data_IF_941013411465
#
_entry.id   IF_941013411465
#
_cell.length_a   1.000
_cell.length_b   1.000
_cell.length_c   1.000
_cell.angle_alpha   90.00
_cell.angle_beta   90.00
_cell.angle_gamma   90.00
#
_symmetry.space_group_name_H-M   'P 1'
#
loop_
_entity.id
_entity.type
_entity.pdbx_description
1 polymer ?
#
# COMPACT_ATOMS: atom_id res chain seq x y z
N UNK A 1 14.51 6.93 2.51
CA UNK A 1 13.59 6.22 2.13
C UNK A 1 11.81 5.93 2.18
N UNK A 2 11.67 6.66 3.10
CA UNK A 2 10.13 7.31 3.02
C UNK A 2 9.64 8.22 1.51
N UNK A 3 10.79 8.99 1.64
CA UNK A 3 10.63 10.34 0.40
C UNK A 3 11.07 9.47 -0.89
N UNK A 4 11.82 8.46 -0.78
CA UNK A 4 12.47 7.78 -2.13
C UNK A 4 10.92 6.71 -2.65
N UNK A 5 10.47 5.99 -1.66
CA UNK A 5 9.39 5.05 -1.66
C UNK A 5 8.13 6.07 -2.35
N UNK A 6 7.63 7.44 -1.68
CA UNK A 6 6.83 8.45 -2.04
C UNK A 6 7.24 8.62 -3.50
N UNK A 7 8.77 9.14 -3.96
CA UNK A 7 9.10 9.43 -5.70
C UNK A 7 8.76 8.35 -6.23
N UNK A 8 8.76 6.97 -6.08
CA UNK A 8 8.84 6.14 -6.88
C UNK A 8 6.89 5.52 -7.32
N UNK A 9 5.99 5.81 -6.09
CA UNK A 9 4.65 5.88 -6.04
C UNK A 9 4.24 6.77 -6.84
N UNK A 10 5.04 8.20 -6.61
CA UNK A 10 4.24 8.94 -7.89
C UNK A 10 4.80 9.05 -9.26
N UNK A 11 6.06 8.45 -9.85
CA UNK A 11 6.26 7.74 -10.77
C UNK A 11 5.37 6.88 -11.22
N UNK A 12 4.83 6.21 -10.71
CA UNK A 12 3.70 4.84 -11.15
C UNK A 12 2.58 5.79 -11.38
N UNK A 13 2.13 6.63 -10.37
CA UNK A 13 0.74 7.26 -11.17
C UNK A 13 0.97 7.91 -12.02
N UNK A 14 2.08 8.92 -12.29
CA UNK A 14 2.48 9.56 -13.35
C UNK A 14 2.33 8.64 -14.29
N UNK A 15 2.52 7.42 -14.59
CA UNK A 15 2.43 6.13 -15.79
C UNK A 15 0.91 5.81 -15.47
N UNK A 16 0.24 5.60 -14.92
CA UNK A 16 -1.15 5.28 -14.78
C UNK A 16 -2.57 6.16 -14.73
N UNK A 17 -2.79 6.53 -15.24
CA UNK A 17 -4.31 7.33 -15.81
C UNK A 17 -5.15 7.06 -15.09
N UNK A 18 -5.58 5.89 -15.10
CA UNK A 18 -6.75 5.21 -13.90
C UNK A 18 -6.69 5.12 -12.53
N UNK A 19 -5.40 5.42 -11.79
CA UNK A 19 -5.15 5.71 -11.27
C UNK A 19 -4.92 7.51 -10.56
N UNK A 20 -6.42 7.60 -10.29
CA UNK A 20 -6.94 9.18 -9.83
C UNK A 20 -6.46 9.52 -9.02
N UNK A 21 -5.69 10.16 -8.63
CA UNK A 21 -5.54 10.63 -7.22
C UNK A 21 -5.72 11.89 -6.59
N UNK A 22 -7.01 11.74 -5.62
CA UNK A 22 -7.36 12.79 -4.67
C UNK A 22 -6.05 12.53 -3.54
N UNK A 23 -5.19 13.01 -3.61
CA UNK A 23 -3.98 13.30 -2.62
C UNK A 23 -4.79 14.06 -1.32
N UNK A 24 -4.42 12.84 -0.52
CA UNK A 24 -4.55 13.59 1.22
C UNK A 24 -3.58 13.05 1.86
N UNK A 25 -3.09 14.10 2.47
CA UNK A 25 -1.31 14.50 3.22
C UNK A 25 -2.12 14.34 4.88
N UNK A 26 -1.47 13.60 5.71
CA UNK A 26 -1.98 12.34 6.58
C UNK A 26 -2.92 12.83 7.68
N UNK A 27 -4.12 12.33 7.85
CA UNK A 27 -4.91 12.13 8.83
C UNK A 27 -4.42 10.89 10.05
N UNK A 28 -3.47 9.75 9.89
CA UNK A 28 -3.18 8.80 10.51
C UNK A 28 -2.31 8.96 10.79
N UNK A 29 -1.92 9.66 12.17
CA UNK A 29 -0.60 9.76 13.34
C UNK A 29 -0.09 8.76 13.55
N UNK A 30 -0.03 7.44 13.04
CA UNK A 30 0.60 6.34 13.71
C UNK A 30 1.50 5.48 12.66
N UNK A 31 2.90 5.77 12.82
CA UNK A 31 4.31 5.85 12.64
C UNK A 31 4.89 5.21 11.39
N UNK A 32 3.90 4.52 10.17
CA UNK A 32 4.57 3.80 9.12
C UNK A 32 3.83 4.41 7.78
N UNK A 33 2.32 5.12 7.89
CA UNK A 33 1.69 5.05 6.70
C UNK A 33 2.35 6.82 6.08
N UNK A 34 2.20 6.80 4.55
CA UNK A 34 3.39 7.59 3.86
C UNK A 34 2.12 8.39 3.34
N UNK A 35 1.21 7.87 2.83
CA UNK A 35 0.45 8.06 1.71
C UNK A 35 -0.99 7.46 1.68
N UNK A 36 -1.96 8.04 1.49
CA UNK A 36 -3.54 7.62 1.06
C UNK A 36 -3.57 7.99 -0.41
N UNK A 37 -3.78 7.50 -1.01
CA UNK A 37 -4.49 7.28 -2.68
C UNK A 37 -5.86 7.00 -2.79
N UNK A 38 -6.52 8.11 -2.67
CA UNK A 38 -8.20 7.83 -3.76
C UNK A 38 -7.55 6.89 -4.63
N UNK A 39 -8.24 6.16 -5.27
CA UNK A 39 -8.75 5.32 -6.49
C UNK A 39 -10.32 5.22 -6.89
N UNK A 40 -10.33 6.12 -7.85
CA UNK A 40 -11.59 5.98 -8.45
C UNK A 40 -12.43 6.75 -7.21
N UNK A 41 -13.91 6.21 -7.25
CA UNK A 41 -14.57 7.05 -6.00
C UNK A 41 -15.05 6.27 -4.86
N UNK A 42 -14.67 5.05 -5.08
CA UNK A 42 -15.14 4.24 -3.82
C UNK A 42 -13.98 3.60 -3.17
N UNK A 43 -12.90 3.79 -3.48
CA UNK A 43 -11.42 3.17 -3.01
C UNK A 43 -10.50 3.73 -2.48
N UNK A 44 -9.86 3.22 -1.36
CA UNK A 44 -8.70 4.12 -1.01
C UNK A 44 -8.04 3.31 -0.05
N UNK A 45 -6.18 3.15 -1.11
CA UNK A 45 -4.95 2.67 -0.91
C UNK A 45 -4.26 3.72 0.41
N UNK A 46 -4.34 2.77 1.49
CA UNK A 46 -3.27 3.20 2.15
C UNK A 46 -1.84 3.01 1.96
N UNK A 47 -1.22 3.61 2.23
CA UNK A 47 0.42 3.07 1.78
C UNK A 47 1.44 3.32 3.14
N UNK A 48 1.88 1.98 3.26
CA UNK A 48 2.47 1.95 4.65
C UNK A 48 3.65 1.29 4.07
N UNK A 49 5.07 1.96 4.54
CA UNK A 49 6.31 1.13 4.75
C UNK A 49 7.09 0.84 6.38
N UNK A 50 7.22 -0.57 5.98
CA UNK A 50 8.12 -1.04 7.28
C UNK A 50 9.46 -1.25 6.76
N UNK A 51 10.17 -0.81 7.69
CA UNK A 51 11.36 -0.69 7.52
C UNK A 51 12.46 -1.51 8.51
N UNK A 52 11.70 -2.11 9.52
CA UNK A 52 12.77 -2.82 10.64
C UNK A 52 11.51 -3.61 11.09
N UNK A 53 11.34 -5.11 10.44
CA UNK A 53 10.54 -5.87 10.68
C UNK A 53 11.46 -7.08 10.11
N UNK A 54 11.55 -8.09 11.24
CA UNK A 54 12.00 -9.83 11.10
C UNK A 54 11.10 -10.19 9.87
N UNK A 55 11.92 -11.17 8.79
CA UNK A 55 11.03 -11.93 8.00
C UNK A 55 9.73 -12.57 8.25
N UNK A 56 9.72 -13.20 9.64
CA UNK A 56 8.79 -13.59 10.24
C UNK A 56 7.52 -12.89 11.01
N UNK A 57 7.58 -11.51 10.73
CA UNK A 57 6.35 -10.44 10.98
C UNK A 57 5.68 -10.47 10.38
N UNK A 58 6.34 -10.49 9.36
CA UNK A 58 5.71 -9.78 7.93
C UNK A 58 3.93 -10.30 7.98
N UNK A 59 3.88 -11.49 8.04
CA UNK A 59 2.07 -12.30 7.98
C UNK A 59 1.36 -11.31 9.15
N UNK A 60 1.93 -11.34 10.57
CA UNK A 60 1.60 -10.44 11.74
C UNK A 60 0.99 -9.05 11.32
N UNK A 61 2.07 -8.87 10.63
CA UNK A 61 1.54 -6.86 10.16
C UNK A 61 0.88 -6.82 9.29
N UNK A 62 0.46 -7.76 8.26
CA UNK A 62 -0.46 -8.15 7.29
C UNK A 62 -1.16 -7.90 7.89
N UNK A 63 -1.35 -8.74 9.03
CA UNK A 63 -3.11 -8.69 10.01
C UNK A 63 -3.43 -7.59 10.66
N UNK A 64 -2.32 -7.34 11.10
CA UNK A 64 -2.49 -5.51 11.92
C UNK A 64 -3.25 -4.90 10.68
N UNK A 65 -2.51 -4.65 9.65
CA UNK A 65 -2.89 -3.62 8.79
C UNK A 65 -4.46 -4.05 8.05
N UNK A 66 -4.20 -5.49 7.92
CA UNK A 66 -6.08 -5.73 7.79
C UNK A 66 -6.79 -5.30 9.08
N UNK A 67 -6.80 -5.36 10.13
CA UNK A 67 -7.50 -5.52 11.28
C UNK A 67 -7.86 -3.75 11.45
N UNK A 68 -6.74 -2.75 11.17
CA UNK A 68 -6.86 -1.73 11.20
C UNK A 68 -8.00 -0.90 10.06
N UNK A 69 -7.78 -1.59 8.78
CA UNK A 69 -8.83 -1.39 8.10
C UNK A 69 -9.58 -1.55 7.91
N UNK A 70 -9.98 -2.73 8.32
CA UNK A 70 -11.68 -3.51 8.57
C UNK A 70 -12.14 -2.26 9.70
N UNK A 71 -11.27 -1.88 11.30
CA UNK A 71 -12.21 -0.49 12.02
C UNK A 71 -12.22 0.64 11.33
N UNK A 72 -11.94 0.71 10.42
CA UNK A 72 -12.46 2.21 9.94
C UNK A 72 -13.84 1.79 9.58
N UNK A 73 -14.85 0.95 9.43
CA UNK A 73 -15.98 0.58 9.10
C UNK A 73 -16.47 0.71 7.87
N UNK A 74 -15.51 0.88 6.69
CA UNK A 74 -15.85 1.16 5.68
C UNK A 74 -15.15 0.03 4.84
N UNK A 75 -15.41 -0.81 3.50
CA UNK A 75 -14.91 -1.60 2.46
C UNK A 75 -13.61 -0.58 1.69
N UNK A 76 -13.66 0.09 1.60
CA UNK A 76 -13.16 0.87 0.86
C UNK A 76 -11.75 0.95 0.81
N UNK A 77 -11.61 1.18 2.18
CA UNK A 77 -10.20 0.89 2.37
C UNK A 77 -8.82 -0.04 2.51
N UNK A 78 -8.21 -0.20 1.83
CA UNK A 78 -6.96 -1.17 1.62
C UNK A 78 -5.83 -0.63 2.23
N UNK A 79 -5.04 -1.85 2.20
CA UNK A 79 -3.57 -1.21 2.73
C UNK A 79 -2.10 -1.97 1.35
N UNK A 80 -1.28 -0.89 0.71
CA UNK A 80 -0.56 -1.12 -0.05
C UNK A 80 1.00 -1.76 1.17
N UNK A 81 1.42 -2.49 1.75
CA UNK A 81 2.19 -3.04 2.79
C UNK A 81 3.77 -3.18 2.21
N UNK A 82 4.65 -2.11 2.26
CA UNK A 82 5.81 -1.88 1.32
C UNK A 82 6.69 -2.36 2.78
N UNK A 83 7.80 -3.04 2.22
CA UNK A 83 8.53 -3.86 2.77
C UNK A 83 9.86 -3.75 2.03
N UNK A 84 10.96 -3.25 2.09
CA UNK A 84 11.87 -2.81 1.24
C UNK A 84 12.95 -4.12 0.87
N UNK A 85 12.93 -4.98 2.13
CA UNK A 85 14.18 -6.47 2.49
C UNK A 85 13.18 -7.66 1.99
N UNK A 86 11.95 -7.50 1.48
CA UNK A 86 10.85 -8.86 1.13
C UNK A 86 11.28 -9.33 -0.27
N UNK A 87 12.25 -10.79 -0.41
CA UNK A 87 12.00 -10.99 -1.85
C UNK A 87 10.83 -11.77 -2.20
N UNK A 88 10.04 -11.15 -3.67
CA UNK A 88 8.61 -10.88 -3.89
C UNK A 88 9.18 -11.65 -5.70
N UNK A 89 8.46 -12.58 -5.79
CA UNK A 89 8.44 -12.73 -7.77
C UNK A 89 6.88 -12.13 -7.72
N UNK A 90 5.96 -11.59 -7.17
CA UNK A 90 5.11 -10.99 -7.26
C UNK A 90 4.07 -10.06 -6.22
N UNK A 91 3.79 -9.42 -6.24
CA UNK A 91 2.83 -9.02 -5.59
C UNK A 91 2.17 -10.09 -5.14
N UNK A 92 2.00 -9.81 -3.21
CA UNK A 92 1.48 -10.78 -2.17
C UNK A 92 0.19 -10.23 -1.69
N UNK A 93 -0.94 -11.22 -2.48
CA UNK A 93 -2.18 -10.78 -1.24
C UNK A 93 -2.52 -11.60 -0.12
N UNK A 94 -2.47 -10.79 0.82
CA UNK A 94 -2.48 -11.50 1.94
C UNK A 94 -3.71 -11.35 2.54
N UNK A 95 -4.74 -10.54 2.07
CA UNK A 95 -6.34 -10.50 2.32
C UNK A 95 -6.64 -10.09 1.25
N UNK A 96 -8.04 -9.81 1.31
CA UNK A 96 -8.43 -8.36 0.36
C UNK A 96 -8.58 -7.15 0.49
N UNK A 97 -8.24 -7.24 1.84
CA UNK A 97 -7.17 -5.48 1.94
C UNK A 97 -5.85 -5.16 2.25
N UNK A 98 -5.45 -6.08 2.18
CA UNK A 98 -3.99 -6.17 2.30
C UNK A 98 -3.09 -6.68 1.29
N UNK A 99 -2.54 -5.69 0.20
CA UNK A 99 -1.22 -6.32 -0.27
C UNK A 99 0.05 -5.83 0.01
N UNK A 100 1.33 -7.05 -0.17
CA UNK A 100 2.44 -7.03 0.44
C UNK A 100 3.40 -6.52 -0.84
N UNK A 101 3.95 -5.93 -0.85
CA UNK A 101 4.92 -5.48 -1.38
C UNK A 101 6.39 -4.94 -1.45
N UNK A 102 7.71 -5.42 -2.14
CA UNK A 102 8.92 -4.08 -1.94
C UNK A 102 9.17 -3.36 -2.82
N UNK A 103 10.01 -2.42 -2.59
CA UNK A 103 10.46 -1.75 -2.93
C UNK A 103 10.20 -1.59 -4.52
N UNK A 104 10.58 -2.28 -5.55
CA UNK A 104 10.76 -2.27 -7.01
C UNK A 104 9.49 -1.55 -7.74
N UNK A 105 9.68 -0.51 -8.40
CA UNK A 105 8.43 -0.01 -9.40
C UNK A 105 7.67 -0.80 -10.04
N UNK A 106 8.15 -1.75 -10.43
CA UNK A 106 7.11 -2.83 -11.20
C UNK A 106 6.20 -3.56 -10.10
N UNK A 107 6.60 -3.82 -9.39
CA UNK A 107 5.67 -4.52 -8.03
C UNK A 107 5.01 -3.52 -7.89
N UNK A 108 5.63 -2.51 -7.29
CA UNK A 108 4.34 -1.19 -6.87
C UNK A 108 3.19 -0.96 -8.18
N UNK A 109 3.47 -1.00 -8.91
CA UNK A 109 2.47 -0.58 -10.33
C UNK A 109 1.93 -1.78 -9.91
N UNK A 110 2.20 -3.32 -10.39
CA UNK A 110 1.22 -4.47 -10.45
C UNK A 110 0.27 -4.34 -9.10
N UNK A 111 0.93 -3.97 -7.96
CA UNK A 111 0.13 -4.01 -6.99
C UNK A 111 -1.13 -3.13 -6.47
N UNK A 112 -0.63 -1.99 -7.20
CA UNK A 112 -1.69 -1.15 -7.46
C UNK A 112 -2.72 -0.85 -8.35
N UNK A 113 -2.25 -1.11 -8.84
CA UNK A 113 -3.16 -1.80 -10.30
C UNK A 113 -4.37 -3.08 -9.97
N UNK A 114 -3.87 -4.38 -9.29
CA UNK A 114 -4.88 -5.12 -8.89
C UNK A 114 -5.16 -4.83 -7.87
N UNK A 115 -5.12 -4.17 -6.78
CA UNK A 115 -6.09 -3.27 -5.97
C UNK A 115 -6.78 -2.58 -6.42
N UNK A 116 -6.85 -1.97 -7.89
CA UNK A 116 -7.86 -1.26 -8.20
C UNK A 116 -8.50 -2.19 -9.57
N UNK A 117 -8.60 -3.26 -9.55
CA UNK A 117 -9.00 -4.28 -10.76
C UNK A 117 -10.38 -5.30 -9.82
N UNK A 118 -9.67 -5.06 -8.57
CA UNK A 118 -10.84 -6.44 -7.68
C UNK A 118 -12.04 -4.82 -6.93
#
# INVERSE_FOLDING_TARGET
MRNDLWSLVRQVLESEPELTVEQTVPAFQEGNDIAILNVGTDRAVVITLLTDIAPTDVVRQGVLAHQRMTALGTSRFQCLLVLPGIELRAPAVLTPRVVITNTSIDHIRASLVQMVKR
#
